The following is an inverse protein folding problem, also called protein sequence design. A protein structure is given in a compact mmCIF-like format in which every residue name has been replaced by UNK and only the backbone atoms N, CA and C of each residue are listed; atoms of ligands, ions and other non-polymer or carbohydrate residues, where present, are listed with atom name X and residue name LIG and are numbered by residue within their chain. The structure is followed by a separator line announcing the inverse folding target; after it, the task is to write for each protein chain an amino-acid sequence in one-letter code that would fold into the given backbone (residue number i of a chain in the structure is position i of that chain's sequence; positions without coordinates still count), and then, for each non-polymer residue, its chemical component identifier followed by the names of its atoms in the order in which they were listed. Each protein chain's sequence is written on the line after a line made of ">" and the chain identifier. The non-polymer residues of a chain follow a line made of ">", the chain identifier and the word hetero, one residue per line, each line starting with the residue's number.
data_IF_078856207556
#
_entry.id   IF_078856207556
#
_cell.length_a   1.000
_cell.length_b   1.000
_cell.length_c   1.000
_cell.angle_alpha   90.00
_cell.angle_beta   90.00
_cell.angle_gamma   90.00
#
_symmetry.space_group_name_H-M   'P 1'
#
loop_
_entity.id
_entity.type
_entity.pdbx_description
1 polymer ?
#
# COMPACT_ATOMS: atom_id res chain seq x y z
N UNK A 1 -14.21 -16.38 -13.87
CA UNK A 1 -13.41 -16.51 -12.91
C UNK A 1 -14.45 -16.54 -12.00
N UNK A 2 -14.17 -16.65 -10.89
CA UNK A 2 -14.49 -16.51 -9.03
C UNK A 2 -13.69 -15.69 -8.47
N UNK A 3 -14.17 -14.66 -8.10
CA UNK A 3 -13.29 -13.74 -6.93
C UNK A 3 -13.47 -14.55 -5.38
N UNK A 4 -12.12 -14.79 -4.88
CA UNK A 4 -11.63 -15.51 -4.02
C UNK A 4 -11.76 -14.16 -2.80
N UNK A 5 -11.23 -13.31 -3.00
CA UNK A 5 -10.72 -11.80 -2.24
C UNK A 5 -10.48 -10.58 -2.89
N UNK A 6 -11.39 -9.95 -2.52
CA UNK A 6 -11.09 -8.45 -2.97
C UNK A 6 -11.10 -7.29 -1.46
N UNK A 7 -9.73 -6.26 -1.64
CA UNK A 7 -9.39 -5.82 -0.47
C UNK A 7 -9.10 -4.52 -1.08
N UNK A 8 -9.56 -3.60 -0.14
CA UNK A 8 -9.52 -2.21 -0.76
C UNK A 8 -8.83 -1.37 0.36
N UNK A 9 -7.66 -0.38 -0.09
CA UNK A 9 -6.79 0.32 0.53
C UNK A 9 -6.52 1.81 0.03
N UNK A 10 -6.84 2.37 1.48
CA UNK A 10 -6.97 3.66 1.77
C UNK A 10 -6.00 4.21 2.38
N UNK A 11 -4.49 4.50 2.26
CA UNK A 11 -3.75 5.48 2.81
C UNK A 11 -4.29 6.88 2.89
N UNK A 12 -3.48 7.23 3.88
CA UNK A 12 -4.17 9.13 4.03
C UNK A 12 -2.73 9.57 4.84
N UNK A 13 -2.84 11.07 4.87
CA UNK A 13 -1.99 11.91 5.19
C UNK A 13 -2.61 13.16 6.42
N UNK A 14 -2.07 13.71 7.03
CA UNK A 14 -2.28 14.90 7.78
C UNK A 14 -3.06 14.72 9.08
N UNK A 15 -3.48 13.91 9.64
CA UNK A 15 -4.46 13.64 10.42
C UNK A 15 -3.61 13.87 11.92
N UNK A 16 -4.13 15.34 11.92
CA UNK A 16 -3.77 16.13 13.35
C UNK A 16 -5.04 16.53 14.37
N UNK A 17 -5.89 15.32 13.78
CA UNK A 17 -7.17 15.69 14.87
C UNK A 17 -7.20 14.48 15.25
N UNK A 18 -6.62 12.99 15.33
CA UNK A 18 -7.08 12.00 15.43
C UNK A 18 -8.51 11.75 14.95
N UNK A 19 -8.65 11.83 13.77
CA UNK A 19 -10.06 12.08 12.83
C UNK A 19 -10.21 10.20 12.39
N UNK A 20 -8.97 9.58 12.37
CA UNK A 20 -9.04 8.39 11.75
C UNK A 20 -8.73 7.45 13.35
N UNK A 21 -9.64 6.30 13.51
CA UNK A 21 -10.59 5.93 12.13
C UNK A 21 -11.90 6.28 12.58
N UNK A 22 -12.39 6.00 13.60
CA UNK A 22 -13.20 6.63 14.34
C UNK A 22 -14.24 8.00 13.37
N UNK A 23 -13.25 8.91 12.92
CA UNK A 23 -14.53 10.06 12.13
C UNK A 23 -14.29 10.10 10.35
N UNK A 24 -13.81 8.66 9.95
CA UNK A 24 -13.99 8.10 8.64
C UNK A 24 -15.07 7.10 8.52
N UNK A 25 -15.07 7.31 7.24
CA UNK A 25 -15.94 6.33 6.51
C UNK A 25 -15.40 6.05 5.27
N UNK A 26 -15.76 4.49 4.83
CA UNK A 26 -15.86 3.86 3.80
C UNK A 26 -16.90 3.37 3.16
N UNK A 27 -17.26 3.64 1.75
CA UNK A 27 -18.33 2.53 1.20
C UNK A 27 -17.52 2.33 -0.11
N UNK A 28 -18.13 1.26 -0.38
CA UNK A 28 -18.09 0.77 -1.44
C UNK A 28 -19.40 0.27 -2.26
N UNK A 29 -19.46 0.46 -3.67
CA UNK A 29 -20.15 0.11 -4.57
C UNK A 29 -22.12 0.55 -3.88
N UNK A 30 -22.03 1.96 -3.17
CA UNK A 30 -23.07 2.36 -2.08
C UNK A 30 -23.03 2.21 -0.95
N UNK A 31 -22.60 0.62 -0.70
CA UNK A 31 -22.54 0.08 0.87
C UNK A 31 -21.35 0.45 1.96
N UNK A 32 -21.92 0.88 2.92
CA UNK A 32 -21.35 1.05 3.85
C UNK A 32 -20.00 -0.08 4.62
N UNK A 33 -18.63 -0.21 4.54
CA UNK A 33 -17.69 -0.68 4.75
C UNK A 33 -16.93 -0.50 6.28
N UNK A 34 -16.91 -1.32 7.48
CA UNK A 34 -16.08 -1.32 8.49
C UNK A 34 -14.40 -2.09 8.01
N UNK A 35 -13.58 -0.57 8.54
CA UNK A 35 -12.21 -1.46 8.36
C UNK A 35 -12.22 -2.30 8.69
N UNK A 36 -10.91 -3.07 8.44
CA UNK A 36 -10.51 -4.33 8.83
C UNK A 36 -9.23 -4.41 9.95
N UNK A 37 -8.63 -3.59 9.11
CA UNK A 37 -6.75 -3.22 10.06
C UNK A 37 -7.24 -1.83 9.43
N UNK A 38 -6.18 -1.20 10.83
CA UNK A 38 -5.66 0.20 10.83
C UNK A 38 -4.50 -0.06 10.97
N UNK A 39 -3.14 0.76 10.20
CA UNK A 39 -1.94 0.74 10.58
C UNK A 39 -1.50 2.14 10.21
N UNK A 40 -0.53 2.63 11.37
CA UNK A 40 -0.36 4.06 11.30
C UNK A 40 1.20 4.19 12.35
N UNK A 41 1.97 5.37 11.63
CA UNK A 41 3.14 6.07 12.21
C UNK A 41 2.70 7.55 12.59
N UNK A 42 3.44 8.50 13.47
CA UNK A 42 3.61 9.79 13.85
C UNK A 42 4.37 10.46 13.24
N UNK A 43 4.16 11.10 12.63
CA UNK A 43 5.33 12.12 11.87
C UNK A 43 6.07 12.79 12.75
N UNK A 44 7.45 13.10 12.49
CA UNK A 44 8.56 13.78 13.31
C UNK A 44 9.15 14.27 12.57
N UNK A 45 8.85 14.93 11.26
CA UNK A 45 9.47 16.10 10.55
C UNK A 45 8.27 17.31 10.76
N UNK A 46 9.44 18.22 10.57
CA UNK A 46 9.13 20.31 10.18
C UNK A 46 7.61 20.55 11.16
N UNK A 47 6.88 20.82 9.80
CA UNK A 47 5.75 21.52 10.37
C UNK A 47 4.57 20.24 10.62
N UNK A 48 4.60 19.16 9.91
CA UNK A 48 3.92 18.00 9.93
C UNK A 48 3.90 17.06 11.44
N UNK A 49 5.23 17.65 12.07
CA UNK A 49 5.36 16.77 13.62
C UNK A 49 4.03 16.38 14.16
N UNK A 50 3.90 14.77 14.79
CA UNK A 50 2.73 14.48 15.48
C UNK A 50 1.33 14.43 14.70
N UNK A 51 1.56 14.69 12.83
CA UNK A 51 0.72 14.46 12.62
C UNK A 51 0.44 12.80 12.07
N UNK A 52 -0.37 12.33 12.34
CA UNK A 52 -1.16 10.92 12.11
C UNK A 52 -1.07 10.35 10.46
N UNK A 53 -0.42 9.81 9.92
CA UNK A 53 -0.20 8.62 8.78
C UNK A 53 -0.37 7.36 8.64
N UNK A 54 -1.27 6.91 7.82
CA UNK A 54 -1.73 5.72 7.86
C UNK A 54 -2.35 5.05 6.71
N UNK A 55 -2.83 3.53 7.03
CA UNK A 55 -3.67 2.76 6.00
C UNK A 55 -4.55 2.51 6.66
N UNK A 56 -5.95 2.20 5.88
CA UNK A 56 -7.06 1.86 6.24
C UNK A 56 -7.28 0.88 5.67
N UNK A 57 -7.51 -0.71 6.07
CA UNK A 57 -8.12 -1.55 4.82
C UNK A 57 -8.93 -1.82 5.02
N UNK A 58 -10.16 -2.23 3.93
CA UNK A 58 -11.45 -3.15 3.97
C UNK A 58 -11.58 -4.45 3.41
N UNK A 59 -12.10 -5.06 3.77
CA UNK A 59 -12.65 -6.51 2.85
C UNK A 59 -14.02 -5.81 1.76
N UNK A 60 -13.73 -6.20 0.93
CA UNK A 60 -15.17 -5.94 0.18
C UNK A 60 -15.31 -6.64 -0.58
N UNK A 61 -14.99 -8.42 -0.46
CA UNK A 61 -15.58 -9.16 -1.17
C UNK A 61 -16.61 -9.74 -1.88
N UNK A 62 -17.55 -9.22 -0.56
CA UNK A 62 -18.91 -9.40 -0.89
C UNK A 62 -19.51 -8.58 -1.74
N UNK A 63 -18.88 -7.55 -1.84
CA UNK A 63 -19.44 -5.87 -2.75
C UNK A 63 -18.52 -5.71 -3.94
N UNK A 64 -17.52 -6.74 -3.96
CA UNK A 64 -16.72 -6.63 -5.80
C UNK A 64 -18.48 -7.55 -6.49
N UNK A 65 -18.42 -6.48 -7.77
CA UNK A 65 -18.75 -7.08 -8.77
C UNK A 65 -17.77 -7.23 -9.85
N UNK A 66 -17.60 -8.28 -10.67
CA UNK A 66 -17.27 -8.53 -11.54
C UNK A 66 -17.77 -8.28 -13.48
N UNK A 67 -16.91 -7.46 -13.96
CA UNK A 67 -17.37 -6.69 -14.93
C UNK A 67 -18.13 -5.73 -15.36
N UNK A 68 -18.26 -4.72 -14.27
CA UNK A 68 -18.89 -3.68 -13.79
C UNK A 68 -17.48 -2.66 -13.44
N UNK A 69 -18.34 -1.48 -13.40
CA UNK A 69 -17.51 -0.25 -12.96
C UNK A 69 -17.82 -0.64 -11.09
N UNK A 70 -16.70 -0.82 -10.34
CA UNK A 70 -17.04 -0.89 -9.13
C UNK A 70 -16.77 0.63 -8.07
N UNK A 71 -17.02 1.30 -7.32
CA UNK A 71 -16.95 2.88 -6.75
C UNK A 71 -16.45 2.30 -5.45
N UNK A 72 -15.33 3.31 -4.83
CA UNK A 72 -15.18 3.63 -3.69
C UNK A 72 -14.94 4.97 -2.92
N UNK A 73 -15.89 4.88 -1.83
CA UNK A 73 -16.01 6.78 -1.19
C UNK A 73 -15.22 6.70 -0.42
N UNK A 74 -14.15 7.48 0.16
CA UNK A 74 -13.47 7.33 1.57
C UNK A 74 -14.12 9.08 1.92
N UNK A 75 -14.38 9.39 2.82
CA UNK A 75 -15.05 10.66 3.67
C UNK A 75 -14.98 10.53 5.27
N UNK A 76 -14.25 11.86 5.75
CA UNK A 76 -14.36 12.48 6.95
C UNK A 76 -15.83 12.51 7.49
N UNK A 77 -15.74 12.26 8.48
CA UNK A 77 -17.02 12.98 9.43
C UNK A 77 -16.79 13.66 10.71
N UNK A 78 -17.36 14.37 10.59
CA UNK A 78 -17.64 15.81 11.20
C UNK A 78 -16.70 16.92 10.61
N UNK A 79 -16.98 18.06 11.08
CA UNK A 79 -16.43 19.28 10.45
C UNK A 79 -14.70 19.83 10.83
N UNK A 80 -14.17 18.93 11.52
CA UNK A 80 -12.74 18.96 12.32
C UNK A 80 -11.92 18.89 11.73
N UNK A 81 -12.00 17.35 11.37
CA UNK A 81 -11.24 16.09 10.82
C UNK A 81 -10.26 16.85 9.67
N UNK A 82 -8.82 16.49 9.71
CA UNK A 82 -8.00 17.41 8.64
C UNK A 82 -7.22 16.01 8.40
N UNK A 83 -7.94 15.22 7.23
CA UNK A 83 -7.29 13.95 6.85
C UNK A 83 -7.30 14.30 5.62
N UNK A 84 -6.06 13.45 4.94
CA UNK A 84 -6.02 14.15 3.15
C UNK A 84 -5.55 12.47 3.00
N UNK A 85 -6.42 11.51 2.08
CA UNK A 85 -6.43 10.06 1.60
C UNK A 85 -5.42 10.71 0.30
N UNK A 86 -4.42 9.73 0.20
CA UNK A 86 -3.61 9.50 -1.27
C UNK A 86 -4.35 8.92 -2.67
N UNK A 87 -5.07 8.06 -2.23
CA UNK A 87 -6.28 7.90 -3.23
C UNK A 87 -6.35 5.86 -2.74
N UNK A 88 -6.84 5.11 -3.68
CA UNK A 88 -7.35 3.68 -3.36
C UNK A 88 -6.67 3.04 -4.62
N UNK A 89 -6.25 1.71 -3.57
CA UNK A 89 -5.80 0.44 -4.32
C UNK A 89 -6.85 -0.39 -4.47
N UNK A 90 -6.86 -1.34 -5.12
CA UNK A 90 -7.95 -2.60 -5.19
C UNK A 90 -7.27 -3.77 -5.62
N UNK A 91 -6.80 -4.29 -4.59
CA UNK A 91 -6.56 -5.76 -4.90
C UNK A 91 -7.50 -6.83 -4.91
N UNK A 92 -7.71 -7.38 -5.91
CA UNK A 92 -8.43 -8.96 -6.35
C UNK A 92 -7.72 -9.85 -6.83
N UNK A 93 -8.10 -10.87 -5.96
CA UNK A 93 -7.76 -12.46 -5.72
C UNK A 93 -8.85 -12.63 -6.65
N UNK A 94 -8.65 -13.71 -7.71
CA UNK A 94 -9.70 -14.52 -8.65
C UNK A 94 -9.09 -15.98 -9.07
N UNK A 95 -10.30 -16.86 -9.27
CA UNK A 95 -9.72 -18.16 -9.51
C UNK A 95 -10.22 -18.17 -10.80
N UNK A 96 -9.27 -19.08 -11.60
CA UNK A 96 -9.62 -18.95 -12.92
C UNK A 96 -8.79 -20.34 -13.02
N UNK A 97 -9.63 -21.23 -13.60
CA UNK A 97 -9.24 -22.94 -13.89
C UNK A 97 -8.57 -22.97 -15.25
N UNK A 98 -8.41 -21.96 -16.49
CA UNK A 98 -7.65 -22.18 -17.33
C UNK A 98 -5.79 -21.09 -17.31
N UNK A 99 -6.20 -20.62 -16.02
CA UNK A 99 -4.62 -20.49 -15.60
C UNK A 99 -3.83 -21.00 -14.85
N UNK A 100 -2.94 -20.83 -15.06
CA UNK A 100 -1.58 -21.61 -14.20
C UNK A 100 -1.62 -21.27 -12.45
N UNK A 101 -1.41 -22.20 -11.83
CA UNK A 101 -1.60 -22.03 -10.52
C UNK A 101 -0.30 -21.16 -10.01
N UNK A 102 -1.02 -20.28 -8.98
CA UNK A 102 -0.32 -19.83 -8.09
C UNK A 102 -0.15 -19.45 -6.83
N UNK A 103 0.56 -18.99 -6.24
CA UNK A 103 0.73 -18.32 -4.82
C UNK A 103 0.90 -17.06 -4.85
N UNK A 104 -0.21 -16.59 -4.05
CA UNK A 104 -0.03 -15.16 -3.93
C UNK A 104 -0.12 -14.97 -2.35
N UNK A 105 0.79 -13.78 -1.90
CA UNK A 105 1.04 -13.34 -1.02
C UNK A 105 0.48 -12.02 -0.59
N UNK A 106 0.16 -11.29 0.18
CA UNK A 106 -0.36 -9.45 0.75
C UNK A 106 0.24 -9.49 1.76
N UNK A 107 0.90 -8.39 2.06
CA UNK A 107 1.96 -7.83 2.93
C UNK A 107 0.86 -6.49 3.35
N UNK A 108 0.69 -6.21 4.33
CA UNK A 108 0.03 -4.91 4.69
C UNK A 108 0.70 -4.29 5.72
N UNK A 109 1.13 -3.08 5.86
CA UNK A 109 1.63 -2.63 7.08
C UNK A 109 1.73 -1.14 6.78
N UNK A 110 2.02 -0.10 7.69
CA UNK A 110 2.72 1.82 7.37
C UNK A 110 3.25 2.27 7.87
N UNK A 111 4.33 2.86 7.04
CA UNK A 111 5.81 2.85 7.99
C UNK A 111 6.44 4.88 7.36
N UNK A 112 5.96 5.58 7.81
CA UNK A 112 6.73 7.02 7.61
C UNK A 112 8.35 6.36 7.03
N UNK A 113 8.68 6.37 5.56
CA UNK A 113 9.60 5.92 5.39
C UNK A 113 11.08 7.65 4.96
N UNK A 114 11.60 8.22 5.96
CA UNK A 114 11.99 9.91 5.07
C UNK A 114 13.21 9.60 5.83
N UNK A 115 14.09 9.49 5.32
CA UNK A 115 15.73 9.76 5.36
C UNK A 115 16.25 11.03 5.28
N UNK A 116 16.53 11.57 5.94
CA UNK A 116 17.20 13.05 5.96
C UNK A 116 17.38 13.67 7.56
N UNK A 117 18.52 13.35 7.98
CA UNK A 117 19.49 13.34 8.91
C UNK A 117 19.38 14.68 9.30
N UNK A 118 19.36 15.53 8.49
CA UNK A 118 19.71 17.14 8.23
C UNK A 118 18.57 17.92 8.78
N UNK A 119 17.31 17.30 8.41
CA UNK A 119 16.30 18.13 8.15
C UNK A 119 15.01 17.41 9.02
N UNK A 120 15.34 16.13 9.39
CA UNK A 120 14.12 15.15 9.95
C UNK A 120 14.99 14.31 11.20
N UNK A 121 16.45 14.26 11.38
CA UNK A 121 17.04 13.65 12.27
C UNK A 121 17.10 11.86 12.10
N UNK A 122 16.75 11.52 10.80
CA UNK A 122 15.78 10.48 10.71
C UNK A 122 17.06 9.44 9.94
N UNK A 123 17.77 8.60 10.43
CA UNK A 123 19.11 7.70 9.91
C UNK A 123 18.28 6.87 8.83
N UNK A 124 19.23 6.09 7.51
CA UNK A 124 19.08 5.64 6.46
C UNK A 124 18.29 4.28 7.17
N UNK A 125 18.83 3.49 8.34
CA UNK A 125 18.28 2.50 9.52
C UNK A 125 16.73 2.77 9.41
N UNK A 126 16.63 3.54 10.17
CA UNK A 126 15.23 3.88 10.70
C UNK A 126 14.25 4.29 9.55
N UNK A 127 14.75 4.85 8.18
CA UNK A 127 14.00 5.04 7.13
C UNK A 127 13.71 3.57 6.16
N UNK A 128 14.12 2.16 6.74
CA UNK A 128 13.94 1.05 6.15
C UNK A 128 13.08 0.12 6.70
N UNK A 129 11.68 0.06 6.03
CA UNK A 129 11.06 -1.08 6.41
C UNK A 129 11.66 -2.63 5.86
N UNK A 130 10.87 -3.67 6.77
CA UNK A 130 11.70 -4.87 6.44
C UNK A 130 9.95 -5.32 6.51
N UNK A 131 9.57 -6.23 5.37
CA UNK A 131 8.42 -6.83 4.41
C UNK A 131 8.57 -8.40 4.35
N UNK A 132 8.14 -9.50 5.57
CA UNK A 132 8.45 -10.73 5.38
C UNK A 132 7.49 -11.38 5.06
N UNK A 133 7.89 -11.89 3.87
CA UNK A 133 6.97 -13.34 3.37
C UNK A 133 6.46 -14.58 4.19
N UNK A 134 6.06 -14.88 4.78
CA UNK A 134 5.99 -15.60 5.81
C UNK A 134 4.67 -16.80 5.47
N UNK A 135 4.43 -18.14 6.03
CA UNK A 135 3.48 -18.99 5.70
C UNK A 135 3.67 -20.30 5.02
N UNK A 136 3.49 -20.11 3.65
CA UNK A 136 4.07 -21.41 2.71
C UNK A 136 5.23 -21.68 2.62
N UNK A 137 6.26 -22.51 2.15
CA UNK A 137 6.94 -22.69 1.45
C UNK A 137 6.99 -22.73 0.04
N UNK A 138 7.63 -22.65 -0.30
CA UNK A 138 7.77 -21.77 -1.85
C UNK A 138 8.47 -23.29 -2.42
N UNK A 139 8.04 -23.98 -3.44
CA UNK A 139 8.67 -24.97 -4.42
C UNK A 139 9.64 -24.37 -5.34
N UNK A 140 10.64 -23.49 -4.98
CA UNK A 140 11.71 -22.97 -5.75
C UNK A 140 11.83 -23.72 -7.46
N UNK A 141 12.04 -24.98 -7.23
CA UNK A 141 12.57 -25.87 -8.59
C UNK A 141 11.10 -25.46 -9.68
N UNK A 142 9.93 -25.47 -9.14
CA UNK A 142 8.93 -25.49 -10.16
C UNK A 142 7.80 -23.79 -10.41
N UNK A 143 8.98 -22.72 -9.49
CA UNK A 143 8.37 -21.43 -9.97
C UNK A 143 9.22 -21.07 -11.43
N UNK A 144 7.97 -20.84 -12.38
CA UNK A 144 7.56 -20.44 -13.62
C UNK A 144 8.86 -18.67 -13.68
N UNK A 145 7.55 -18.08 -13.00
CA UNK A 145 7.99 -16.56 -12.23
C UNK A 145 7.26 -16.21 -11.48
N UNK A 146 8.11 -15.61 -10.39
CA UNK A 146 7.95 -14.49 -9.18
C UNK A 146 7.64 -13.07 -9.71
N UNK A 147 6.74 -12.48 -8.94
CA UNK A 147 6.52 -11.08 -9.07
C UNK A 147 6.37 -10.44 -7.94
N UNK A 148 7.39 -9.17 -8.05
CA UNK A 148 6.90 -8.68 -6.55
C UNK A 148 5.97 -7.34 -6.78
N UNK A 149 5.44 -6.86 -6.65
CA UNK A 149 4.65 -5.64 -6.34
C UNK A 149 4.58 -5.01 -5.14
N UNK A 150 4.62 -3.43 -5.32
CA UNK A 150 4.89 -2.90 -4.34
C UNK A 150 3.59 -1.23 -4.26
N UNK A 151 3.03 -1.31 -3.57
CA UNK A 151 2.30 -0.05 -3.45
C UNK A 151 2.41 0.90 -2.26
N UNK A 152 3.27 2.45 -2.16
CA UNK A 152 3.79 3.20 -1.64
C UNK A 152 3.10 4.87 -2.01
N UNK A 153 2.13 5.17 -1.14
CA UNK A 153 1.67 6.14 -1.41
C UNK A 153 2.97 7.45 -1.06
N UNK A 154 2.71 8.52 -1.73
CA UNK A 154 4.02 9.63 -1.82
C UNK A 154 5.12 9.61 -2.04
N UNK A 155 5.60 8.19 -2.99
CA UNK A 155 6.82 8.16 -3.61
C UNK A 155 6.54 9.19 -4.61
N UNK A 156 7.27 10.52 -4.17
CA UNK A 156 7.72 11.47 -4.71
C UNK A 156 8.64 11.21 -5.78
N UNK A 157 8.67 11.38 -7.19
CA UNK A 157 9.98 11.83 -8.49
C UNK A 157 10.80 10.80 -8.52
N UNK A 158 10.68 9.72 -8.14
CA UNK A 158 11.50 7.92 -8.10
C UNK A 158 12.48 8.29 -6.93
N UNK A 159 12.12 8.60 -5.50
CA UNK A 159 12.25 8.21 -4.40
C UNK A 159 12.23 6.33 -3.94
N UNK A 160 13.23 6.26 -3.07
CA UNK A 160 13.67 4.71 -2.42
C UNK A 160 14.17 3.74 -3.26
N UNK A 161 15.06 3.00 -2.47
CA UNK A 161 15.70 1.40 -3.22
C UNK A 161 14.81 0.39 -2.72
N UNK A 162 14.55 -0.58 -3.29
CA UNK A 162 14.07 -1.71 -3.30
C UNK A 162 15.08 -2.92 -3.00
N UNK A 163 14.71 -3.61 -2.07
CA UNK A 163 15.58 -5.01 -2.11
C UNK A 163 14.38 -6.44 -1.78
N UNK A 164 15.15 -7.69 -2.24
CA UNK A 164 14.51 -8.46 -2.22
C UNK A 164 15.56 -9.53 -1.60
N UNK A 165 15.41 -10.01 -0.73
CA UNK A 165 16.55 -10.75 -0.03
C UNK A 165 17.86 -10.66 0.10
N UNK A 166 18.09 -9.00 0.37
CA UNK A 166 19.30 -8.29 0.63
C UNK A 166 19.61 -8.10 -0.67
N UNK A 167 19.07 -8.20 -2.00
CA UNK A 167 19.68 -7.95 -3.22
C UNK A 167 18.85 -6.48 -3.49
N UNK A 168 19.94 -5.53 -4.29
CA UNK A 168 18.79 -3.94 -4.73
C UNK A 168 18.57 -4.79 -5.82
N UNK A 169 16.94 -4.51 -5.88
CA UNK A 169 16.30 -4.58 -6.93
C UNK A 169 16.17 -3.61 -7.70
N UNK A 170 16.44 -2.23 -7.07
CA UNK A 170 15.76 -1.28 -8.03
C UNK A 170 16.29 -0.22 -7.01
N UNK A 171 16.05 1.33 -7.42
CA UNK A 171 16.79 2.52 -7.04
C UNK A 171 15.83 3.62 -8.37
N UNK A 172 15.49 4.76 -6.94
CA UNK A 172 14.29 5.72 -7.18
C UNK A 172 12.69 5.36 -7.56
N UNK A 173 12.68 3.94 -7.23
CA UNK A 173 11.34 3.12 -7.60
C UNK A 173 10.10 3.44 -7.96
N UNK A 174 9.78 3.82 -7.08
CA UNK A 174 8.22 4.80 -6.96
C UNK A 174 8.02 6.31 -6.89
N UNK A 175 7.41 6.61 -7.97
CA UNK A 175 7.02 7.50 -8.71
C UNK A 175 5.87 7.18 -9.37
N UNK A 176 4.49 8.59 -8.51
CA UNK A 176 3.44 8.69 -9.50
C UNK A 176 3.67 9.56 -10.43
N UNK A 177 4.63 9.92 -11.09
CA UNK A 177 4.87 10.50 -12.45
C UNK A 177 5.19 12.27 -11.72
N UNK A 178 5.39 13.35 -12.54
CA UNK A 178 5.36 14.48 -12.82
C UNK A 178 4.69 15.61 -12.13
N UNK A 179 4.35 15.68 -10.47
CA UNK A 179 3.39 16.42 -10.22
C UNK A 179 3.09 17.82 -10.95
N UNK A 180 1.95 17.95 -11.56
CA UNK A 180 1.50 18.79 -12.13
C UNK A 180 1.25 20.37 -11.42
N UNK A 181 1.83 21.28 -11.29
CA UNK A 181 1.52 22.24 -10.14
C UNK A 181 -0.40 22.78 -10.26
N UNK A 182 -0.93 22.19 -9.44
CA UNK A 182 -2.54 22.28 -9.27
C UNK A 182 -3.12 20.86 -9.72
N UNK A 183 -2.27 19.96 -9.96
CA UNK A 183 -3.26 18.53 -10.57
C UNK A 183 -3.71 17.87 -9.38
N UNK A 184 -5.25 18.57 -8.79
CA UNK A 184 -5.91 17.51 -7.46
C UNK A 184 -5.99 16.49 -7.65
N UNK A 185 -5.93 15.74 -8.80
CA UNK A 185 -6.84 14.85 -9.29
C UNK A 185 -6.11 13.46 -9.72
N UNK A 186 -4.71 13.42 -9.30
CA UNK A 186 -3.74 12.20 -9.84
C UNK A 186 -3.68 11.65 -8.25
N UNK A 187 -4.05 9.75 -8.01
CA UNK A 187 -3.56 9.40 -6.79
C UNK A 187 -2.13 9.55 -7.02
N UNK A 188 -2.04 9.76 -5.33
CA UNK A 188 -0.47 10.14 -4.79
C UNK A 188 -0.21 8.53 -4.18
N UNK A 189 -0.26 7.63 -5.26
CA UNK A 189 0.08 5.69 -4.79
C UNK A 189 0.74 5.97 -6.39
N UNK A 190 2.12 5.10 -5.59
CA UNK A 190 2.88 5.10 -6.87
C UNK A 190 2.69 2.98 -6.71
N UNK A 191 2.92 2.59 -7.79
CA UNK A 191 2.97 1.07 -8.21
C UNK A 191 3.90 0.69 -8.71
N UNK A 192 4.88 -0.35 -8.24
CA UNK A 192 6.12 -0.69 -8.88
C UNK A 192 5.67 -2.25 -8.82
N UNK A 193 6.54 -3.06 -9.99
CA UNK A 193 6.27 -4.04 -10.44
C UNK A 193 7.64 -4.97 -10.82
N UNK A 194 8.15 -5.54 -10.01
CA UNK A 194 9.26 -6.40 -10.82
C UNK A 194 9.07 -7.47 -10.57
N UNK A 195 10.05 -8.32 -11.64
CA UNK A 195 10.17 -10.19 -11.65
C UNK A 195 11.40 -10.03 -10.34
N UNK A 196 10.89 -11.08 -9.59
CA UNK A 196 11.66 -11.54 -8.64
C UNK A 196 12.43 -12.96 -8.41
N UNK A 197 12.11 -13.95 -9.72
CA UNK A 197 12.61 -15.29 -9.65
C UNK A 197 14.20 -15.64 -9.42
N UNK A 198 14.63 -15.05 -9.79
CA UNK A 198 16.22 -15.40 -9.54
C UNK A 198 16.78 -15.32 -8.22
N UNK A 199 15.93 -14.31 -7.29
CA UNK A 199 16.23 -14.10 -5.98
C UNK A 199 15.66 -14.74 -4.87
N UNK A 200 14.43 -15.47 -5.62
CA UNK A 200 13.28 -16.26 -4.83
C UNK A 200 13.96 -17.64 -3.84
N UNK A 201 13.80 -17.51 -2.51
CA UNK A 201 14.01 -18.18 -1.30
C UNK A 201 12.89 -19.50 -1.38
N UNK A 202 13.31 -20.85 -0.72
CA UNK A 202 12.36 -21.39 -0.19
C UNK A 202 11.24 -21.10 0.98
N UNK A 203 12.11 -20.24 1.78
CA UNK A 203 11.41 -19.45 2.73
C UNK A 203 12.21 -18.33 3.09
N UNK A 204 11.46 -17.65 3.78
CA UNK A 204 12.37 -16.62 4.42
C UNK A 204 12.52 -15.22 3.45
N UNK A 205 11.59 -15.13 2.74
CA UNK A 205 11.62 -14.05 1.12
C UNK A 205 11.30 -13.05 1.93
N UNK A 206 11.95 -11.75 1.84
CA UNK A 206 11.32 -10.29 2.44
C UNK A 206 12.15 -9.23 1.55
#
# INVERSE_FOLDING_TARGET
>A
AAVHDAWLYVPYCWDNTNAAPDNVSSDFNGVRVPYVNWYHDVSNFGAYRDHIYGLMTYNVTDLYQTGVNNTALFAREGTDAKISPAGFTLAVVYEDSSATRKQIFINEEFDILGADQGNYGTSMAEATAYVPFSGAIIDTENVVRANLTTFVPWGNDGEGNLYFNGEQIGTGVWSYGPRAVGASDNPQVAVDEREVTAYLNATGNE
#
